data_IF_354652582055
#
_entry.id   IF_354652582055
#
_cell.length_a   1.000
_cell.length_b   1.000
_cell.length_c   1.000
_cell.angle_alpha   90.00
_cell.angle_beta   90.00
_cell.angle_gamma   90.00
#
_symmetry.space_group_name_H-M   'P 1'
#
loop_
_entity.id
_entity.type
_entity.pdbx_description
1 polymer ?
#
# COMPACT_ATOMS: atom_id res chain seq x y z
N UNK A 1 6.27 -7.92 10.06
CA UNK A 1 5.43 -8.52 8.72
C UNK A 1 6.18 -9.78 7.75
N UNK A 2 7.62 -9.32 7.84
CA UNK A 2 8.53 -10.34 7.25
C UNK A 2 8.36 -12.12 7.53
N UNK A 3 8.21 -12.24 8.64
CA UNK A 3 8.16 -13.55 9.46
C UNK A 3 6.18 -13.94 9.32
N UNK A 4 5.63 -13.38 9.17
CA UNK A 4 4.44 -13.68 9.27
C UNK A 4 3.88 -14.11 7.70
N UNK A 5 4.33 -13.23 6.89
CA UNK A 5 4.38 -13.57 5.44
C UNK A 5 4.98 -14.83 4.93
N UNK A 6 5.91 -15.21 5.49
CA UNK A 6 6.50 -16.62 5.49
C UNK A 6 5.74 -17.99 5.84
N UNK A 7 4.96 -17.66 6.79
CA UNK A 7 3.78 -18.76 7.26
C UNK A 7 2.92 -19.84 6.07
N UNK A 8 2.87 -21.05 6.26
CA UNK A 8 1.96 -21.30 5.33
C UNK A 8 0.56 -20.90 5.06
N UNK A 9 0.36 -20.87 4.11
CA UNK A 9 -1.40 -20.66 3.88
C UNK A 9 -1.24 -18.95 4.23
N UNK A 10 -0.08 -18.24 4.44
CA UNK A 10 -0.40 -16.65 4.45
C UNK A 10 0.17 -16.25 2.90
N UNK A 11 -0.62 -15.57 2.25
CA UNK A 11 0.11 -15.06 1.25
C UNK A 11 0.07 -13.58 1.47
N UNK A 12 0.76 -12.93 1.24
CA UNK A 12 1.75 -11.63 1.59
C UNK A 12 1.77 -11.16 0.38
N UNK A 13 0.23 -9.67 0.50
CA UNK A 13 0.05 -9.13 -0.56
C UNK A 13 0.98 -7.44 0.00
N UNK A 14 1.33 -6.91 -1.16
CA UNK A 14 1.61 -5.67 -1.17
C UNK A 14 0.89 -4.12 -0.67
N UNK A 15 1.38 -3.43 -0.73
CA UNK A 15 0.65 -1.54 -0.76
C UNK A 15 0.98 -1.09 -1.83
N UNK A 16 0.34 -0.17 -2.76
CA UNK A 16 -0.04 0.49 -3.71
C UNK A 16 0.56 1.63 -3.10
N UNK A 17 -0.19 2.09 -2.03
CA UNK A 17 -0.07 3.26 -1.36
C UNK A 17 1.59 3.70 -1.20
N UNK A 18 2.20 2.40 -0.49
CA UNK A 18 3.38 2.67 -0.35
C UNK A 18 4.32 3.51 -1.21
N UNK A 19 4.07 2.40 -2.59
CA UNK A 19 4.34 2.43 -4.12
C UNK A 19 4.50 3.92 -4.49
N UNK A 20 3.69 4.09 -4.59
CA UNK A 20 2.57 6.01 -4.65
C UNK A 20 3.44 6.89 -3.91
N UNK A 21 3.71 6.66 -2.81
CA UNK A 21 4.64 7.95 -1.71
C UNK A 21 6.05 8.08 -2.34
N UNK A 22 6.49 6.67 -2.21
CA UNK A 22 7.98 7.02 -2.90
C UNK A 22 8.13 7.70 -4.03
N UNK A 23 7.43 7.67 -5.05
CA UNK A 23 7.13 8.42 -6.29
C UNK A 23 6.98 9.97 -5.94
N UNK A 24 6.07 10.11 -5.23
CA UNK A 24 5.45 11.71 -4.89
C UNK A 24 6.73 12.03 -3.93
N UNK A 25 7.15 11.32 -3.12
CA UNK A 25 8.34 11.99 -2.37
C UNK A 25 9.50 12.39 -3.40
N UNK A 26 9.57 11.77 -4.28
CA UNK A 26 11.01 12.26 -5.44
C UNK A 26 11.00 13.68 -5.60
N UNK A 27 8.82 13.12 -6.43
CA UNK A 27 8.79 14.86 -7.27
C UNK A 27 8.83 16.22 -6.57
N UNK A 28 8.32 15.85 -5.13
CA UNK A 28 8.96 16.51 -3.85
C UNK A 28 10.20 17.39 -3.76
N UNK A 29 11.21 16.52 -3.72
CA UNK A 29 12.34 16.24 -3.25
C UNK A 29 12.56 16.96 -4.82
N UNK A 30 12.66 17.18 -5.89
CA UNK A 30 13.21 18.13 -7.24
C UNK A 30 12.72 19.34 -6.88
N UNK A 31 14.26 19.98 -6.59
CA UNK A 31 14.41 21.22 -7.30
C UNK A 31 12.76 22.13 -8.02
N UNK A 32 12.32 23.51 -7.56
CA UNK A 32 11.74 24.45 -8.39
C UNK A 32 12.31 23.84 -9.66
N UNK A 33 13.60 24.59 -10.28
CA UNK A 33 13.45 24.81 -11.44
C UNK A 33 13.76 23.62 -12.40
N UNK A 34 14.43 22.73 -12.05
CA UNK A 34 13.89 21.51 -12.26
C UNK A 34 12.50 20.75 -12.80
N UNK A 35 11.98 20.85 -11.65
CA UNK A 35 10.37 20.75 -11.57
C UNK A 35 9.43 21.18 -12.54
N UNK A 36 9.81 22.68 -12.97
CA UNK A 36 9.56 23.25 -14.14
C UNK A 36 9.93 23.16 -15.39
N UNK A 37 11.41 22.80 -15.75
CA UNK A 37 11.70 22.74 -16.62
C UNK A 37 11.56 21.12 -17.54
N UNK A 38 11.86 20.15 -16.56
CA UNK A 38 11.02 18.44 -17.17
C UNK A 38 9.55 18.60 -17.51
N UNK A 39 8.98 18.77 -18.51
CA UNK A 39 8.04 17.95 -19.25
C UNK A 39 6.97 16.94 -18.47
N UNK A 40 5.77 16.80 -18.30
CA UNK A 40 5.58 15.28 -17.40
C UNK A 40 5.56 14.23 -18.31
N UNK A 41 6.03 14.32 -19.63
CA UNK A 41 6.61 13.05 -20.27
C UNK A 41 8.42 12.75 -19.93
N UNK A 42 8.86 13.06 -19.29
CA UNK A 42 10.24 13.42 -19.10
C UNK A 42 10.44 12.84 -18.14
N UNK A 43 9.70 13.38 -16.89
CA UNK A 43 9.85 12.82 -15.51
C UNK A 43 9.41 11.33 -15.31
N UNK A 44 10.15 10.61 -15.35
CA UNK A 44 10.02 9.17 -14.66
C UNK A 44 9.28 9.20 -13.51
N UNK A 45 9.53 9.90 -12.24
CA UNK A 45 8.57 9.95 -11.02
C UNK A 45 7.18 10.13 -11.22
N UNK A 46 6.60 10.90 -12.36
CA UNK A 46 5.87 11.47 -13.07
C UNK A 46 4.80 10.47 -14.06
N UNK A 47 5.35 9.21 -14.32
CA UNK A 47 4.88 8.79 -15.49
C UNK A 47 5.05 7.45 -14.27
N UNK A 48 5.81 7.10 -13.15
CA UNK A 48 5.53 6.21 -12.10
C UNK A 48 3.87 6.19 -11.33
N UNK A 49 4.06 7.70 -11.09
CA UNK A 49 2.67 7.96 -10.40
C UNK A 49 1.61 8.21 -11.04
N UNK A 50 1.79 8.39 -12.62
CA UNK A 50 0.41 8.02 -13.79
C UNK A 50 0.04 6.53 -13.83
N UNK A 51 0.73 5.73 -13.91
CA UNK A 51 0.71 3.87 -14.00
C UNK A 51 0.20 3.93 -12.60
N UNK A 52 0.29 4.14 -11.34
CA UNK A 52 -0.22 3.67 -10.26
C UNK A 52 -1.57 4.19 -10.24
N UNK A 53 -1.81 5.79 -10.61
CA UNK A 53 -2.98 6.28 -10.67
C UNK A 53 -4.28 5.68 -11.65
N UNK A 54 -3.45 4.75 -12.86
CA UNK A 54 -4.41 4.28 -13.73
C UNK A 54 -5.09 2.96 -13.08
N UNK A 55 -3.89 2.50 -12.14
CA UNK A 55 -4.78 1.01 -11.48
C UNK A 55 -5.79 1.56 -10.71
N UNK A 56 -5.38 2.87 -9.93
CA UNK A 56 -6.39 3.19 -8.86
C UNK A 56 -8.19 3.73 -9.39
N UNK A 57 -8.26 4.16 -11.15
CA UNK A 57 -8.94 4.29 -11.44
C UNK A 57 -9.72 2.70 -11.83
N UNK A 58 -9.09 2.38 -11.93
CA UNK A 58 -10.00 1.02 -11.97
C UNK A 58 -10.67 0.57 -10.80
N UNK A 59 -10.49 0.55 -9.56
CA UNK A 59 -10.56 0.51 -8.03
C UNK A 59 -11.63 0.99 -8.43
N UNK A 60 -11.32 2.26 -8.49
CA UNK A 60 -12.45 3.42 -8.02
C UNK A 60 -13.60 3.25 -8.91
N UNK A 61 -14.04 2.73 -10.29
CA UNK A 61 -14.72 2.13 -11.16
C UNK A 61 -15.41 0.87 -10.24
N UNK A 62 -14.45 0.04 -9.60
CA UNK A 62 -15.34 -1.09 -8.82
C UNK A 62 -15.54 -0.83 -7.19
N UNK A 63 -16.17 0.09 -7.12
CA UNK A 63 -15.91 0.46 -5.76
C UNK A 63 -17.35 0.01 -4.97
N UNK A 64 -18.17 0.02 -5.38
CA UNK A 64 -19.82 -0.74 -5.01
C UNK A 64 -19.92 -2.00 -5.60
N UNK A 65 -18.52 -2.65 -6.69
CA UNK A 65 -18.89 -4.14 -6.92
C UNK A 65 -18.50 -5.07 -5.68
N UNK A 66 -18.96 -6.20 -6.34
CA UNK A 66 -19.15 -7.69 -5.55
C UNK A 66 -17.71 -7.91 -5.31
N UNK A 67 -16.94 -8.92 -4.72
CA UNK A 67 -15.79 -9.17 -4.63
C UNK A 67 -15.51 -9.92 -6.43
N UNK A 68 -16.54 -10.57 -6.71
CA UNK A 68 -16.68 -11.31 -8.25
C UNK A 68 -16.11 -10.18 -8.99
N UNK A 69 -17.04 -10.15 -9.40
CA UNK A 69 -17.33 -8.38 -10.69
C UNK A 69 -15.97 -7.71 -9.91
N UNK A 70 -15.36 -7.21 -9.42
CA UNK A 70 -14.14 -6.41 -8.82
C UNK A 70 -12.93 -7.32 -9.46
N UNK A 71 -13.26 -8.96 -9.17
CA UNK A 71 -12.06 -9.37 -10.11
C UNK A 71 -11.84 -9.64 -11.13
N UNK A 72 -12.99 -9.92 -11.68
CA UNK A 72 -13.33 -9.79 -13.46
C UNK A 72 -12.83 -8.22 -13.79
N UNK A 73 -13.30 -7.22 -13.50
CA UNK A 73 -12.74 -5.59 -13.73
C UNK A 73 -11.26 -5.72 -13.93
N UNK A 74 -10.80 -6.31 -12.79
CA UNK A 74 -9.08 -6.41 -12.67
C UNK A 74 -8.47 -7.26 -13.40
N UNK A 75 -9.26 -8.55 -14.11
CA UNK A 75 -8.48 -9.62 -14.83
C UNK A 75 -8.64 -8.69 -16.36
N UNK A 76 -10.34 -8.18 -16.28
CA UNK A 76 -10.26 -7.51 -18.18
C UNK A 76 -9.46 -5.81 -18.20
N UNK A 77 -9.46 -5.01 -16.57
CA UNK A 77 -8.85 -3.71 -17.05
C UNK A 77 -7.66 -3.58 -16.13
N UNK A 78 -7.11 -4.25 -14.57
CA UNK A 78 -6.13 -4.00 -14.48
C UNK A 78 -4.76 -4.84 -14.72
N UNK A 79 -4.70 -6.39 -15.00
CA UNK A 79 -3.83 -6.82 -15.67
C UNK A 79 -2.96 -6.30 -16.98
N UNK A 80 -3.49 -5.44 -18.12
CA UNK A 80 -3.02 -5.11 -18.72
C UNK A 80 -2.42 -4.03 -18.73
N UNK A 81 -2.48 -2.93 -17.81
CA UNK A 81 -2.00 -2.21 -17.05
C UNK A 81 -0.54 -2.44 -16.13
N UNK A 82 -0.84 -3.75 -15.29
CA UNK A 82 -0.12 -4.02 -14.34
C UNK A 82 1.24 -4.66 -15.77
N UNK A 83 0.86 -5.14 -16.63
CA UNK A 83 1.93 -5.72 -17.44
C UNK A 83 3.06 -4.72 -18.15
N UNK A 84 2.08 -3.01 -18.68
CA UNK A 84 2.36 -2.30 -19.16
C UNK A 84 3.34 -1.57 -18.41
N UNK A 85 3.08 -1.37 -17.00
CA UNK A 85 3.41 -0.77 -15.81
C UNK A 85 4.99 -1.77 -15.57
N UNK A 86 5.32 -3.43 -15.56
CA UNK A 86 6.30 -4.23 -15.46
C UNK A 86 7.08 -3.94 -16.86
N UNK A 87 6.60 -3.59 -18.06
CA UNK A 87 7.64 -2.98 -19.52
C UNK A 87 8.24 -1.84 -18.90
N UNK A 88 7.55 -1.04 -18.31
CA UNK A 88 8.06 0.36 -18.38
C UNK A 88 8.93 0.34 -17.04
N UNK A 89 9.00 0.34 -16.35
CA UNK A 89 9.94 -0.22 -14.72
C UNK A 89 10.95 -0.70 -15.40
N UNK A 90 11.00 -2.17 -15.86
CA UNK A 90 12.21 -2.57 -16.40
C UNK A 90 13.21 -1.80 -17.39
N UNK A 91 12.62 -0.76 -18.16
CA UNK A 91 13.38 -0.04 -19.11
C UNK A 91 13.47 1.38 -18.22
N UNK A 92 12.76 1.50 -17.43
CA UNK A 92 13.54 2.80 -16.62
C UNK A 92 14.09 2.78 -15.22
N UNK A 93 14.28 1.44 -14.56
CA UNK A 93 15.30 1.17 -14.05
C UNK A 93 16.58 1.36 -14.03
N UNK A 94 17.42 0.98 -15.45
CA UNK A 94 18.71 0.99 -15.11
C UNK A 94 19.29 2.17 -15.81
N UNK A 95 18.07 3.20 -16.58
CA UNK A 95 18.40 4.59 -17.02
C UNK A 95 18.32 5.61 -15.76
N UNK A 96 18.27 5.10 -14.58
CA UNK A 96 17.95 6.43 -13.46
C UNK A 96 18.97 5.83 -12.13
N UNK A 97 19.91 6.82 -11.80
CA UNK A 97 20.67 6.64 -10.71
C UNK A 97 20.24 5.80 -9.78
N UNK A 98 20.52 5.03 -8.82
CA UNK A 98 19.34 3.85 -7.61
C UNK A 98 19.76 4.65 -6.69
N UNK A 99 20.64 5.78 -6.41
CA UNK A 99 21.05 6.61 -4.95
C UNK A 99 19.91 7.80 -4.93
N UNK A 100 18.99 8.51 -6.59
CA UNK A 100 17.84 9.18 -6.55
C UNK A 100 17.21 8.91 -5.32
N UNK A 101 16.01 9.80 -5.29
CA UNK A 101 14.92 9.88 -4.75
C UNK A 101 14.02 8.44 -6.03
N UNK A 102 13.75 9.35 -6.92
CA UNK A 102 13.62 8.38 -8.32
C UNK A 102 13.46 6.79 -8.50
N UNK A 103 15.30 6.77 -8.76
CA UNK A 103 15.85 5.37 -8.29
C UNK A 103 15.40 4.34 -7.16
N UNK A 104 15.45 5.37 -5.82
CA UNK A 104 15.18 4.50 -4.84
C UNK A 104 13.34 4.25 -5.04
N UNK A 105 12.56 4.94 -5.46
CA UNK A 105 11.25 4.59 -5.90
C UNK A 105 11.36 3.34 -6.69
N UNK A 106 11.53 3.28 -8.03
CA UNK A 106 11.83 2.66 -9.11
C UNK A 106 12.07 1.19 -8.13
N UNK A 107 13.36 1.51 -7.71
CA UNK A 107 14.11 -0.06 -6.75
C UNK A 107 12.90 -0.40 -5.68
N UNK A 108 11.97 -0.04 -5.17
CA UNK A 108 11.17 -0.18 -4.20
C UNK A 108 9.85 -1.10 -4.90
N UNK A 109 9.40 -0.09 -6.07
CA UNK A 109 8.62 -0.49 -7.11
C UNK A 109 8.83 -2.03 -7.53
N UNK A 110 10.07 -2.11 -7.81
CA UNK A 110 10.38 -3.61 -8.57
C UNK A 110 10.83 -4.74 -7.15
N UNK A 111 11.64 -4.30 -6.17
CA UNK A 111 11.50 -5.52 -4.48
C UNK A 111 10.27 -5.85 -4.36
N UNK A 112 8.85 -4.56 -4.17
CA UNK A 112 7.72 -5.47 -3.91
C UNK A 112 6.90 -6.07 -5.32
N UNK A 113 7.26 -5.61 -6.27
CA UNK A 113 6.65 -5.83 -7.16
C UNK A 113 5.58 -7.72 -7.03
N UNK A 114 6.62 -8.80 -6.61
CA UNK A 114 5.68 -9.83 -6.60
C UNK A 114 4.78 -10.14 -4.98
N UNK A 115 4.60 -9.18 -4.49
CA UNK A 115 3.59 -8.99 -3.56
C UNK A 115 2.36 -7.63 -4.03
N UNK A 116 3.04 -7.17 -4.80
CA UNK A 116 1.65 -6.16 -5.18
C UNK A 116 1.15 -6.35 -6.38
N UNK A 117 1.62 -7.47 -7.66
CA UNK A 117 0.74 -8.28 -7.85
C UNK A 117 -0.32 -9.10 -7.59
N UNK A 118 -0.23 -10.02 -6.28
CA UNK A 118 -0.83 -10.71 -5.28
C UNK A 118 -1.98 -9.72 -4.97
N UNK A 119 -2.50 -8.95 -4.87
CA UNK A 119 -3.38 -8.15 -4.79
C UNK A 119 -4.95 -8.22 -5.99
N UNK A 120 -4.06 -7.95 -6.64
CA UNK A 120 -5.08 -8.48 -8.03
C UNK A 120 -5.57 -10.23 -8.05
N UNK A 121 -5.13 -11.11 -7.22
CA UNK A 121 -5.64 -12.55 -7.28
C UNK A 121 -6.93 -12.80 -6.68
N UNK A 122 -7.50 -11.80 -5.88
CA UNK A 122 -8.61 -11.79 -4.97
C UNK A 122 -9.14 -10.21 -4.92
N UNK A 123 -10.53 -10.47 -5.71
CA UNK A 123 -11.30 -9.16 -5.47
C UNK A 123 -11.60 -8.93 -4.43
N UNK A 124 -11.29 -9.50 -3.20
CA UNK A 124 -12.05 -8.96 -1.66
C UNK A 124 -10.47 -7.89 -1.07
N UNK A 125 -9.22 -8.29 -1.44
CA UNK A 125 -7.95 -7.96 -1.06
C UNK A 125 -7.76 -6.56 -1.50
N UNK A 126 -8.21 -5.45 -0.73
CA UNK A 126 -7.49 -3.98 -1.12
C UNK A 126 -6.58 -3.32 -1.91
N UNK A 127 -6.41 -2.83 -2.97
CA UNK A 127 -5.18 -2.00 -3.20
C UNK A 127 -3.93 -1.80 -1.97
N UNK A 128 -4.67 -1.22 -1.60
CA UNK A 128 -3.89 -0.48 -0.16
C UNK A 128 -3.98 -0.79 1.15
N UNK A 129 -3.40 -0.99 2.24
CA UNK A 129 -3.46 -0.92 3.40
C UNK A 129 -4.16 0.18 4.64
N UNK A 130 -4.83 1.02 3.88
CA UNK A 130 -5.26 1.94 4.47
C UNK A 130 -6.08 1.91 5.49
N UNK A 131 -7.24 0.98 5.23
CA UNK A 131 -8.72 0.67 6.49
C UNK A 131 -7.30 0.03 7.67
N UNK A 132 -6.71 -1.16 7.58
CA UNK A 132 -5.60 -1.69 8.74
C UNK A 132 -4.58 -0.62 9.11
N UNK A 133 -4.22 0.14 8.64
CA UNK A 133 -3.32 1.36 9.07
C UNK A 133 -3.90 1.91 9.97
N UNK A 134 -5.18 2.45 9.62
CA UNK A 134 -6.18 3.40 10.17
C UNK A 134 -6.63 2.38 11.60
N UNK A 135 -7.13 1.24 11.56
CA UNK A 135 -7.54 0.74 12.54
C UNK A 135 -6.07 0.14 13.58
N UNK A 136 -5.29 0.25 12.82
CA UNK A 136 -3.79 0.20 14.14
C UNK A 136 -3.82 1.60 14.70
N UNK A 137 -3.84 2.86 13.85
CA UNK A 137 -3.33 4.04 14.07
C UNK A 137 -3.67 4.44 15.75
N UNK A 138 -4.93 4.60 16.36
CA UNK A 138 -5.18 4.70 18.07
C UNK A 138 -4.13 4.05 18.65
N UNK A 139 -3.97 2.57 18.66
CA UNK A 139 -3.17 2.02 18.98
C UNK A 139 -1.60 2.75 19.01
N UNK A 140 -1.18 3.31 17.66
CA UNK A 140 0.38 3.90 17.92
C UNK A 140 0.38 5.16 18.15
N UNK A 141 -0.70 5.92 17.99
CA UNK A 141 -0.95 7.24 18.84
C UNK A 141 -0.89 7.38 20.42
N UNK A 142 -1.89 6.14 20.84
CA UNK A 142 -1.81 6.07 22.29
C UNK A 142 -0.24 5.75 22.67
N UNK A 143 0.34 4.85 21.99
CA UNK A 143 1.92 4.96 22.13
C UNK A 143 2.55 5.52 22.73
N UNK A 144 2.44 6.61 22.04
CA UNK A 144 3.19 7.81 22.42
C UNK A 144 3.15 8.18 23.70
N UNK A 145 1.34 8.11 24.32
CA UNK A 145 1.31 9.26 25.34
C UNK A 145 1.85 8.16 26.66
N UNK A 146 2.03 6.93 26.28
CA UNK A 146 2.58 5.25 27.62
C UNK A 146 3.70 5.24 27.51
N UNK A 147 4.79 5.63 26.13
CA UNK A 147 5.97 5.44 25.69
C UNK A 147 6.72 3.93 25.85
N UNK A 148 6.05 2.95 26.53
CA UNK A 148 6.59 1.55 26.82
C UNK A 148 5.75 0.78 27.36
N UNK A 149 5.59 -0.54 27.02
CA UNK A 149 4.93 -1.84 28.06
C UNK A 149 6.11 -2.10 28.59
N UNK A 150 6.46 -2.04 29.94
CA UNK A 150 7.14 -3.04 30.91
C UNK A 150 7.65 -4.19 30.91
N UNK A 151 6.89 -4.79 29.85
CA UNK A 151 7.17 -6.50 29.91
C UNK A 151 6.26 -6.72 28.13
N UNK A 152 6.80 -7.46 27.85
CA UNK A 152 6.32 -8.16 26.17
C UNK A 152 5.07 -8.90 26.48
N UNK A 153 4.48 -9.31 27.98
CA UNK A 153 3.62 -9.90 28.29
C UNK A 153 2.42 -8.97 28.38
N UNK A 154 2.65 -7.29 29.26
CA UNK A 154 2.05 -6.09 28.60
C UNK A 154 1.79 -5.80 28.03
N UNK A 155 2.46 -5.65 26.64
CA UNK A 155 2.36 -5.52 25.11
C UNK A 155 1.70 -6.65 24.37
N UNK A 156 1.84 -7.51 24.63
CA UNK A 156 0.81 -8.34 24.02
C UNK A 156 -0.86 -8.38 24.76
N UNK A 157 -0.84 -8.38 25.81
CA UNK A 157 -1.94 -7.92 26.36
C UNK A 157 -2.82 -6.67 25.66
N UNK A 158 -1.65 -5.26 25.98
CA UNK A 158 -2.41 -4.27 25.19
C UNK A 158 -3.01 -4.47 23.70
N UNK A 159 -2.16 -5.11 22.74
CA UNK A 159 -2.43 -5.71 21.41
C UNK A 159 -3.59 -6.01 21.13
N UNK A 160 -3.79 -7.40 22.36
CA UNK A 160 -4.94 -7.97 22.03
C UNK A 160 -6.00 -7.10 22.36
N UNK A 161 -6.29 -6.50 23.30
CA UNK A 161 -7.28 -5.57 23.91
C UNK A 161 -7.39 -4.72 22.92
N UNK A 162 -6.94 -3.88 22.39
CA UNK A 162 -6.87 -2.78 21.22
C UNK A 162 -7.10 -3.80 19.66
N UNK A 163 -7.16 -4.58 19.64
CA UNK A 163 -7.72 -5.64 18.42
C UNK A 163 -9.15 -5.65 18.53
N UNK A 164 -9.60 -6.24 19.75
CA UNK A 164 -10.68 -6.49 20.49
C UNK A 164 -11.63 -5.56 20.34
N UNK A 165 -11.29 -4.35 20.62
CA UNK A 165 -12.31 -3.25 20.55
C UNK A 165 -12.27 -2.83 19.47
N UNK A 166 -11.60 -2.35 18.44
CA UNK A 166 -11.11 -2.11 17.09
C UNK A 166 -11.93 -3.06 16.27
N UNK A 167 -12.15 -4.62 16.32
CA UNK A 167 -12.62 -5.60 15.74
C UNK A 167 -14.54 -4.88 15.70
N UNK A 168 -14.85 -4.79 17.05
CA UNK A 168 -16.58 -4.51 17.70
C UNK A 168 -16.48 -3.29 16.92
N UNK A 169 -16.06 -2.32 17.01
CA UNK A 169 -16.23 -1.01 16.05
C UNK A 169 -16.54 -1.24 14.78
N UNK A 170 -15.37 -2.13 14.35
CA UNK A 170 -15.50 -2.32 12.51
C UNK A 170 -16.95 -3.28 12.29
N UNK A 171 -17.56 -3.61 12.82
CA UNK A 171 -18.83 -4.74 13.44
C UNK A 171 -19.46 -3.84 13.84
N UNK A 172 -19.39 -2.77 13.83
CA UNK A 172 -20.86 -1.63 14.36
C UNK A 172 -20.99 -2.18 16.00
N UNK A 173 -20.78 -2.90 16.87
CA UNK A 173 -20.68 -3.79 18.12
C UNK A 173 -20.49 -2.17 19.03
N UNK A 174 -20.62 -1.97 20.17
CA UNK A 174 -20.32 -1.11 21.21
C UNK A 174 -19.92 -1.92 22.01
N UNK A 175 -18.10 -0.99 22.09
CA UNK A 175 -16.94 -2.02 22.67
C UNK A 175 -17.35 -2.65 24.20
N UNK A 176 -17.59 -1.86 24.92
CA UNK A 176 -18.07 -2.27 26.21
C UNK A 176 -19.18 -2.83 26.55
N UNK A 177 -20.34 -3.26 25.50
CA UNK A 177 -21.85 -4.38 25.08
C UNK A 177 -20.33 -4.99 24.87
N UNK A 178 -19.73 -5.42 24.10
CA UNK A 178 -19.05 -6.33 23.29
C UNK A 178 -17.72 -7.24 24.48
N UNK A 179 -17.33 -6.22 25.58
CA UNK A 179 -16.11 -6.80 26.14
C UNK A 179 -16.92 -7.73 27.44
N UNK A 180 -18.13 -7.26 27.48
CA UNK A 180 -18.79 -7.40 29.04
C UNK A 180 -19.82 -9.12 28.69
#
# INVERSE_FOLDING_TARGET
YTAVGQRPGVVHAGCFAHARRKFDAALKGMRGAERRAKSRKESVALQGLAWIQKLYAVEKSAKDATPDERQRLRDERARPILASLRRWLDDALPRVAPQTLTGKALAYLDHQWPKLVRVFDDGRVPLDTNLVENAIRPFVVGRKNWLFADTARGAHASANLYSIVETAKANGCEPFAYLR
#
